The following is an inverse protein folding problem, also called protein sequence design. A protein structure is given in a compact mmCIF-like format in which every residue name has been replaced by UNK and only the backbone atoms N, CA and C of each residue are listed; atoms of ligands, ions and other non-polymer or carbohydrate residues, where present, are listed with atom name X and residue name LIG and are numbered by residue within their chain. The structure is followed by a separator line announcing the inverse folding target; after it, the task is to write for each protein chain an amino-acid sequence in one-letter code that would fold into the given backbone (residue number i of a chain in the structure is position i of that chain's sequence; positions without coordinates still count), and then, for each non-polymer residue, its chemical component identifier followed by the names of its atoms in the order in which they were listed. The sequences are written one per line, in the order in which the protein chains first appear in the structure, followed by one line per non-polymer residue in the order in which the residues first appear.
data_IF_169156842896
#
_entry.id   IF_169156842896
#
_cell.length_a   1.000
_cell.length_b   1.000
_cell.length_c   1.000
_cell.angle_alpha   90.00
_cell.angle_beta   90.00
_cell.angle_gamma   90.00
#
_symmetry.space_group_name_H-M   'P 1'
#
loop_
_entity.id
_entity.type
_entity.pdbx_description
1 polymer ?
#
# COMPACT_ATOMS: atom_id res chain seq x y z
N UNK A 1 11.17 34.34 38.64
CA UNK A 1 10.39 33.89 40.02
C UNK A 1 8.63 34.48 39.27
N UNK A 2 7.99 33.78 39.15
CA UNK A 2 6.46 33.76 39.01
C UNK A 2 5.87 32.56 38.62
N UNK A 3 5.40 31.59 39.42
CA UNK A 3 4.42 30.47 39.17
C UNK A 3 3.18 30.88 39.34
N UNK A 4 2.17 30.73 38.41
CA UNK A 4 0.61 30.83 38.40
C UNK A 4 0.00 29.35 38.29
N UNK A 5 -0.55 29.22 39.69
CA UNK A 5 -1.26 27.81 40.09
C UNK A 5 -2.68 27.68 38.80
N UNK A 6 -2.78 26.80 38.82
CA UNK A 6 -4.19 26.05 37.87
C UNK A 6 -5.16 26.18 39.10
N UNK A 7 -6.46 26.24 38.80
CA UNK A 7 -7.73 25.53 39.54
C UNK A 7 -8.44 24.75 38.54
N UNK A 8 -8.92 23.77 39.39
CA UNK A 8 -9.95 22.33 38.66
C UNK A 8 -11.03 22.86 38.49
N UNK A 9 -12.12 22.29 37.37
CA UNK A 9 -12.95 22.04 37.65
C UNK A 9 -13.40 21.07 36.53
N UNK A 10 -14.19 20.23 38.05
CA UNK A 10 -15.00 18.75 37.84
C UNK A 10 -16.58 19.42 37.41
N UNK A 11 -16.93 18.37 36.33
CA UNK A 11 -18.43 17.98 36.18
C UNK A 11 -18.79 17.18 35.88
N UNK A 12 -19.78 16.24 36.59
CA UNK A 12 -19.99 14.87 35.83
C UNK A 12 -21.00 15.12 35.45
N UNK A 13 -21.84 13.82 35.16
CA UNK A 13 -23.35 13.65 34.61
C UNK A 13 -23.84 13.35 33.37
N UNK A 14 -24.08 12.69 32.71
CA UNK A 14 -25.42 11.50 33.14
C UNK A 14 -25.21 10.61 32.26
N UNK A 15 -25.69 9.06 32.04
CA UNK A 15 -26.40 7.95 31.87
C UNK A 15 -27.29 7.83 31.32
N UNK A 16 -27.80 7.35 29.72
CA UNK A 16 -29.11 7.02 29.21
C UNK A 16 -28.51 5.92 28.81
N UNK A 17 -29.41 4.45 29.45
CA UNK A 17 -29.73 3.14 28.83
C UNK A 17 -31.21 3.27 28.71
N UNK A 18 -31.01 2.86 26.73
CA UNK A 18 -32.40 2.54 26.34
C UNK A 18 -32.30 0.53 25.61
N UNK A 19 -33.05 0.14 26.21
CA UNK A 19 -32.84 -1.46 25.65
C UNK A 19 -34.16 -1.04 25.11
N UNK A 20 -34.07 -2.23 24.00
CA UNK A 20 -35.52 -2.55 23.45
C UNK A 20 -35.03 -3.85 22.80
N UNK A 21 -35.70 -4.49 23.70
CA UNK A 21 -36.04 -6.00 22.85
C UNK A 21 -37.06 -6.01 22.47
N UNK A 22 -37.10 -6.82 21.10
CA UNK A 22 -37.87 -7.38 20.53
C UNK A 22 -37.71 -8.94 19.79
N UNK A 23 -38.44 -9.73 20.68
CA UNK A 23 -38.48 -11.12 19.90
C UNK A 23 -39.92 -11.42 19.70
N UNK A 24 -39.76 -12.21 18.27
CA UNK A 24 -40.89 -12.70 17.62
C UNK A 24 -40.49 -14.04 16.48
N UNK A 25 -41.46 -15.26 17.50
CA UNK A 25 -40.97 -16.56 16.72
C UNK A 25 -41.99 -16.55 15.84
N UNK A 26 -41.69 -18.07 14.47
CA UNK A 26 -42.63 -18.61 13.55
C UNK A 26 -41.36 -19.23 12.68
N UNK A 27 -41.58 -20.78 12.66
CA UNK A 27 -41.63 -21.80 12.65
C UNK A 27 -42.58 -22.49 11.83
N UNK A 28 -41.70 -23.50 11.03
CA UNK A 28 -42.68 -24.55 10.08
C UNK A 28 -40.79 -25.24 8.97
N UNK A 29 -40.73 -25.68 9.31
CA UNK A 29 -40.79 -27.32 8.95
C UNK A 29 -40.65 -27.60 7.71
N UNK A 30 -39.51 -28.59 7.18
CA UNK A 30 -39.47 -29.65 6.41
C UNK A 30 -38.45 -29.80 4.94
N UNK A 31 -37.29 -30.08 4.56
CA UNK A 31 -36.98 -31.65 4.14
C UNK A 31 -35.68 -31.19 3.14
N UNK A 32 -34.77 -32.22 3.46
CA UNK A 32 -33.63 -32.62 3.37
C UNK A 32 -34.05 -33.62 2.09
N UNK A 33 -33.49 -34.36 1.36
CA UNK A 33 -31.91 -34.45 1.43
C UNK A 33 -31.12 -34.26 -0.02
N UNK A 34 -29.97 -34.15 -0.06
CA UNK A 34 -29.01 -35.03 -1.11
C UNK A 34 -27.80 -34.09 -1.55
N UNK A 35 -26.73 -34.83 -0.51
CA UNK A 35 -25.74 -34.00 -0.79
C UNK A 35 -24.85 -34.09 -2.53
N UNK A 36 -23.63 -33.63 -3.14
CA UNK A 36 -22.63 -33.82 -3.58
C UNK A 36 -21.78 -33.72 -2.91
N UNK A 37 -20.73 -34.90 -3.16
CA UNK A 37 -19.24 -34.83 -2.90
C UNK A 37 -18.70 -34.06 -4.31
N UNK A 38 -17.59 -33.25 -4.03
CA UNK A 38 -16.97 -33.27 -5.34
C UNK A 38 -16.04 -31.80 -5.20
N UNK A 39 -14.82 -31.97 -4.83
CA UNK A 39 -13.54 -31.53 -5.61
C UNK A 39 -12.62 -30.22 -4.67
N UNK A 40 -11.67 -30.96 -4.21
CA UNK A 40 -10.65 -30.15 -3.68
C UNK A 40 -10.30 -29.31 -5.34
N UNK A 41 -9.95 -28.01 -5.26
CA UNK A 41 -9.17 -27.47 -6.22
C UNK A 41 -8.75 -25.79 -5.39
N UNK A 42 -7.35 -26.29 -4.92
CA UNK A 42 -6.77 -25.06 -4.34
C UNK A 42 -6.58 -23.93 -5.42
N UNK A 43 -7.36 -23.35 -4.98
CA UNK A 43 -7.53 -21.73 -5.59
C UNK A 43 -6.45 -21.23 -5.25
N UNK A 44 -5.06 -20.94 -6.08
CA UNK A 44 -4.19 -19.99 -6.39
C UNK A 44 -4.84 -18.94 -6.75
N UNK A 45 -4.90 -17.59 -5.35
CA UNK A 45 -5.26 -16.43 -5.58
C UNK A 45 -4.77 -15.56 -6.60
N UNK A 46 -4.86 -15.79 -7.67
CA UNK A 46 -4.22 -14.48 -9.19
C UNK A 46 -4.75 -13.62 -8.72
N UNK A 47 -4.00 -12.46 -8.56
CA UNK A 47 -4.62 -10.79 -8.18
C UNK A 47 -5.05 -10.28 -8.80
N UNK A 48 -6.40 -10.54 -8.21
CA UNK A 48 -7.28 -9.63 -9.11
C UNK A 48 -7.14 -8.13 -9.73
N UNK A 49 -7.59 -8.27 -10.81
CA UNK A 49 -7.27 -7.02 -11.38
C UNK A 49 -8.25 -6.09 -11.15
N UNK A 50 -7.45 -4.94 -10.19
CA UNK A 50 -7.96 -3.71 -9.87
C UNK A 50 -8.77 -3.01 -10.54
N UNK A 51 -10.34 -2.87 -10.44
CA UNK A 51 -11.53 -2.10 -11.71
C UNK A 51 -11.24 -0.93 -11.00
N UNK A 52 -10.25 -0.35 -11.48
CA UNK A 52 -9.59 1.05 -11.71
C UNK A 52 -10.21 1.39 -12.79
N UNK A 53 -11.64 1.36 -13.09
CA UNK A 53 -12.42 1.20 -14.72
C UNK A 53 -13.28 2.73 -14.50
N UNK A 54 -12.14 4.17 -14.58
CA UNK A 54 -13.40 4.88 -14.59
C UNK A 54 -12.15 6.12 -15.10
N UNK A 55 -11.25 5.62 -15.66
CA UNK A 55 -10.51 6.85 -16.45
C UNK A 55 -10.05 6.18 -18.20
N UNK A 56 -10.17 7.07 -19.13
CA UNK A 56 -9.69 5.95 -20.25
C UNK A 56 -8.35 6.20 -20.26
N UNK A 57 -7.42 6.39 -19.60
CA UNK A 57 -6.55 6.49 -19.73
C UNK A 57 -6.04 4.56 -19.31
N UNK A 58 -4.96 4.50 -20.60
CA UNK A 58 -3.96 3.36 -20.54
C UNK A 58 -3.32 3.27 -19.65
N UNK A 59 -3.50 2.36 -18.04
CA UNK A 59 -2.02 2.19 -17.36
C UNK A 59 -1.44 1.10 -17.62
N UNK A 60 -0.23 1.40 -17.66
CA UNK A 60 1.22 0.57 -17.44
C UNK A 60 0.96 -0.51 -17.14
N UNK A 61 1.11 -1.90 -17.52
CA UNK A 61 1.23 -3.43 -16.63
C UNK A 61 2.81 -3.07 -16.46
N UNK A 62 2.61 -3.23 -14.66
CA UNK A 62 3.97 -3.55 -14.15
C UNK A 62 3.92 -4.84 -13.75
N UNK A 63 5.05 -5.40 -13.79
CA UNK A 63 5.53 -7.24 -13.22
C UNK A 63 6.64 -7.32 -12.28
N UNK A 64 6.44 -8.11 -11.45
CA UNK A 64 7.82 -8.10 -10.83
C UNK A 64 8.52 -9.24 -11.24
N UNK A 65 9.50 -9.88 -11.15
CA UNK A 65 9.94 -11.27 -11.35
C UNK A 65 9.71 -12.24 -10.48
N UNK A 66 9.50 -13.62 -10.60
CA UNK A 66 9.46 -14.33 -9.72
C UNK A 66 10.57 -14.57 -8.04
N UNK A 67 11.51 -14.09 -8.65
CA UNK A 67 12.66 -13.92 -7.59
C UNK A 67 12.79 -12.67 -6.81
N UNK A 68 11.66 -11.53 -6.92
CA UNK A 68 11.04 -10.42 -6.20
C UNK A 68 9.38 -10.69 -5.85
N UNK A 69 9.05 -10.42 -4.97
CA UNK A 69 7.60 -10.35 -5.13
C UNK A 69 7.03 -9.13 -3.88
N UNK A 70 5.89 -8.84 -3.71
CA UNK A 70 5.75 -7.72 -2.77
C UNK A 70 4.04 -7.97 -2.49
N UNK A 71 3.78 -8.36 -1.10
CA UNK A 71 2.50 -8.48 -0.86
C UNK A 71 1.99 -7.42 0.08
N UNK A 72 0.44 -7.29 -0.33
CA UNK A 72 -0.18 -5.72 0.11
C UNK A 72 -1.59 -5.94 1.23
N UNK A 73 -1.04 -5.88 2.20
CA UNK A 73 -2.17 -6.14 3.56
C UNK A 73 -2.97 -4.74 3.81
N UNK A 74 -4.30 -5.08 4.17
CA UNK A 74 -5.13 -4.05 4.26
C UNK A 74 -5.20 -2.78 3.24
N UNK A 75 -4.93 -3.22 1.71
CA UNK A 75 -4.62 -2.20 0.41
C UNK A 75 -6.07 -2.08 -0.27
N UNK A 76 -7.03 -1.96 0.84
CA UNK A 76 -8.55 -2.29 0.90
C UNK A 76 -9.61 -1.03 1.72
N UNK A 77 -10.50 -0.34 0.86
CA UNK A 77 -11.41 0.79 1.23
C UNK A 77 -12.23 0.91 0.33
N UNK A 78 -13.50 1.33 0.99
CA UNK A 78 -14.96 0.97 0.82
C UNK A 78 -15.61 2.42 -0.20
N UNK A 79 -14.66 3.59 0.27
CA UNK A 79 -14.43 4.83 -0.59
C UNK A 79 -14.08 4.51 -1.63
N UNK A 80 -14.21 4.52 -3.68
CA UNK A 80 -13.57 5.02 -4.41
C UNK A 80 -12.65 5.32 -4.56
N UNK A 81 -13.09 6.08 -4.38
CA UNK A 81 -12.08 8.07 -4.39
C UNK A 81 -11.00 7.34 -3.50
N UNK A 82 -10.99 6.99 -2.24
CA UNK A 82 -9.72 6.82 -1.12
C UNK A 82 -9.12 5.46 -2.01
N UNK A 83 -10.01 4.55 -2.58
CA UNK A 83 -9.02 3.30 -3.06
C UNK A 83 -8.83 3.41 -4.19
N UNK A 84 -8.88 4.39 -4.96
CA UNK A 84 -8.49 4.92 -6.51
C UNK A 84 -6.64 5.52 -6.08
N UNK A 85 -6.54 6.37 -4.70
CA UNK A 85 -5.13 6.44 -3.91
C UNK A 85 -4.57 5.63 -3.61
N UNK A 86 -5.06 4.89 -3.08
CA UNK A 86 -3.90 3.43 -2.48
C UNK A 86 -3.82 2.48 -4.01
N UNK A 87 -4.79 2.34 -4.70
CA UNK A 87 -4.67 1.31 -6.24
C UNK A 87 -3.37 2.67 -6.62
N UNK A 88 -3.08 3.35 -7.39
CA UNK A 88 -2.15 4.42 -7.85
C UNK A 88 -1.06 4.33 -6.73
N UNK A 89 -1.40 4.51 -5.49
CA UNK A 89 -0.08 4.29 -5.02
C UNK A 89 0.89 3.08 -4.84
N UNK A 90 0.09 2.13 -4.68
CA UNK A 90 0.33 0.33 -4.91
C UNK A 90 1.24 0.53 -5.98
N UNK A 91 0.58 1.08 -7.69
CA UNK A 91 1.32 0.67 -8.64
C UNK A 91 2.33 1.73 -8.72
N UNK A 92 2.72 2.62 -8.12
CA UNK A 92 3.83 3.58 -7.91
C UNK A 92 5.20 3.14 -7.24
N UNK A 93 4.72 1.71 -6.17
CA UNK A 93 5.68 1.18 -5.48
C UNK A 93 6.34 0.02 -6.44
N UNK A 94 4.98 -0.72 -7.04
CA UNK A 94 5.80 -1.70 -7.75
C UNK A 94 6.26 -1.26 -8.67
N UNK A 95 6.26 -0.22 -9.59
CA UNK A 95 6.84 0.85 -10.81
C UNK A 95 8.40 0.69 -10.01
N UNK A 96 8.53 1.67 -9.06
CA UNK A 96 9.76 1.74 -8.40
C UNK A 96 10.51 0.68 -8.05
N UNK A 97 10.34 -0.43 -7.63
CA UNK A 97 10.86 -1.52 -7.79
C UNK A 97 11.09 -2.58 -8.73
N UNK A 98 10.01 -2.81 -10.03
CA UNK A 98 10.27 -3.18 -11.11
C UNK A 98 11.39 -2.48 -11.78
N UNK A 99 11.41 -0.69 -11.50
CA UNK A 99 12.47 -0.13 -11.97
C UNK A 99 14.16 -0.63 -11.75
N UNK A 100 14.11 -1.31 -10.92
CA UNK A 100 15.33 -2.34 -10.37
C UNK A 100 15.72 -3.32 -10.86
N UNK A 101 14.65 -4.23 -10.81
CA UNK A 101 14.85 -5.60 -11.55
C UNK A 101 14.91 -5.36 -12.47
N UNK A 102 14.28 -4.58 -13.99
CA UNK A 102 14.21 -4.39 -15.11
C UNK A 102 15.60 -3.63 -15.38
N UNK A 103 16.47 -3.02 -14.24
CA UNK A 103 17.52 -2.04 -14.73
C UNK A 103 17.68 -1.13 -15.62
N UNK A 104 15.99 -0.31 -15.21
CA UNK A 104 15.85 0.65 -16.15
C UNK A 104 15.25 1.80 -14.64
N UNK A 105 15.87 2.62 -14.76
CA UNK A 105 15.52 4.17 -14.36
C UNK A 105 14.53 4.81 -14.84
N UNK A 106 15.22 4.80 -16.07
CA UNK A 106 13.66 6.15 -16.92
C UNK A 106 12.67 5.06 -17.36
N UNK A 107 12.47 3.99 -16.42
CA UNK A 107 11.09 3.71 -17.18
C UNK A 107 9.89 3.81 -17.19
N UNK A 108 8.91 3.75 -18.02
CA UNK A 108 7.67 4.53 -18.50
C UNK A 108 6.77 4.70 -17.32
N UNK A 109 7.01 3.38 -16.88
CA UNK A 109 5.61 3.66 -15.56
C UNK A 109 6.36 4.08 -14.23
N UNK A 110 7.71 4.42 -14.29
CA UNK A 110 7.92 5.47 -12.69
C UNK A 110 7.42 6.76 -13.13
N UNK A 111 7.54 7.01 -14.52
CA UNK A 111 7.62 8.80 -14.96
C UNK A 111 5.48 8.32 -14.84
N UNK A 112 4.76 7.27 -15.06
CA UNK A 112 3.30 7.36 -14.99
C UNK A 112 2.65 7.96 -13.96
N UNK A 113 3.50 7.54 -12.66
CA UNK A 113 2.92 7.27 -11.25
C UNK A 113 3.11 8.22 -10.38
N UNK A 114 4.90 9.15 -10.76
CA UNK A 114 5.34 9.93 -10.01
C UNK A 114 5.32 10.99 -10.76
N UNK A 115 5.66 12.51 -10.12
CA UNK A 115 6.03 13.93 -10.93
C UNK A 115 7.02 14.26 -10.03
N UNK A 116 7.17 15.77 -10.20
CA UNK A 116 7.96 16.37 -9.32
C UNK A 116 9.29 15.81 -8.60
N UNK A 117 8.85 15.81 -7.17
CA UNK A 117 10.41 15.70 -6.61
C UNK A 117 10.04 13.51 -6.49
N UNK A 118 9.75 13.31 -6.49
CA UNK A 118 8.77 12.09 -6.30
C UNK A 118 9.24 11.08 -7.47
N UNK A 119 8.98 11.87 -8.48
CA UNK A 119 9.76 10.95 -9.82
C UNK A 119 11.46 11.02 -9.87
N UNK A 120 12.05 12.24 -9.65
CA UNK A 120 13.62 12.54 -9.52
C UNK A 120 14.15 11.92 -8.61
N UNK A 121 13.67 11.38 -7.47
CA UNK A 121 13.84 11.12 -6.18
C UNK A 121 13.97 8.87 -6.43
N UNK A 122 12.78 8.66 -7.05
CA UNK A 122 12.17 7.26 -7.75
C UNK A 122 13.32 7.36 -8.62
N UNK A 123 13.95 7.77 -9.53
CA UNK A 123 14.51 7.75 -10.54
C UNK A 123 16.02 7.87 -9.95
N UNK A 124 16.32 8.54 -9.25
CA UNK A 124 17.98 8.65 -8.60
C UNK A 124 18.31 7.05 -7.78
N UNK A 125 17.02 6.82 -7.11
CA UNK A 125 17.08 5.48 -5.97
C UNK A 125 17.06 4.56 -6.74
N UNK A 126 16.61 3.85 -8.24
CA UNK A 126 16.90 2.89 -9.59
C UNK A 126 17.91 2.80 -9.94
N UNK A 127 18.72 4.02 -10.12
CA UNK A 127 20.03 4.51 -10.85
C UNK A 127 21.01 3.96 -9.67
N UNK A 128 20.74 4.21 -8.50
CA UNK A 128 22.35 3.80 -7.41
C UNK A 128 21.98 2.54 -7.36
N UNK A 129 21.11 1.97 -7.54
CA UNK A 129 21.15 0.40 -7.33
C UNK A 129 21.65 -0.15 -8.74
N UNK A 130 21.14 0.42 -10.15
CA UNK A 130 21.93 0.36 -11.28
C UNK A 130 23.13 0.57 -11.18
N UNK A 131 23.51 1.49 -11.08
CA UNK A 131 24.99 1.62 -11.43
C UNK A 131 25.69 0.78 -10.45
N UNK A 132 25.68 0.01 -9.45
CA UNK A 132 26.08 -0.90 -8.63
C UNK A 132 25.70 -2.26 -9.04
N UNK A 133 25.34 -2.16 -10.23
CA UNK A 133 25.30 -3.78 -10.85
C UNK A 133 23.80 -5.03 -9.68
N UNK A 134 23.25 -3.92 -9.00
CA UNK A 134 22.26 -4.36 -8.19
C UNK A 134 20.76 -5.05 -8.79
N UNK A 135 20.37 -5.63 -7.96
CA UNK A 135 18.74 -5.83 -8.14
C UNK A 135 18.53 -6.61 -6.94
N UNK A 136 16.60 -6.33 -6.79
CA UNK A 136 15.92 -6.55 -6.13
C UNK A 136 15.76 -8.31 -6.26
N UNK A 137 15.72 -9.22 -4.60
CA UNK A 137 15.08 -10.14 -4.42
C UNK A 137 14.63 -10.93 -2.94
N UNK A 138 14.23 -11.71 -2.77
CA UNK A 138 13.09 -11.91 -2.11
C UNK A 138 11.77 -11.40 -1.87
N UNK A 139 11.16 -11.13 -0.91
CA UNK A 139 9.91 -10.99 -0.60
C UNK A 139 9.65 -9.13 0.15
N UNK A 140 8.97 -8.38 -0.11
CA UNK A 140 8.59 -7.29 0.53
C UNK A 140 7.26 -7.52 0.58
N UNK A 141 6.86 -6.54 1.85
CA UNK A 141 5.05 -6.47 2.16
C UNK A 141 4.76 -5.25 2.59
N UNK A 142 4.13 -4.66 2.11
CA UNK A 142 3.36 -3.44 2.03
C UNK A 142 2.35 -3.79 3.28
N UNK A 143 1.99 -2.59 4.36
CA UNK A 143 0.86 -2.95 5.18
C UNK A 143 0.18 -1.84 5.57
N UNK A 144 -0.23 -1.61 6.52
CA UNK A 144 -1.07 -0.65 7.29
C UNK A 144 -1.02 0.86 6.75
N UNK A 145 -2.34 0.99 5.11
CA UNK A 145 -2.47 1.79 4.51
C UNK A 145 -2.85 2.85 5.25
N UNK A 146 -2.74 4.01 5.48
CA UNK A 146 -3.56 5.41 5.65
C UNK A 146 -3.58 6.09 5.02
N UNK A 147 -4.99 6.32 4.21
CA UNK A 147 -5.33 7.51 3.16
C UNK A 147 -6.54 8.51 3.66
N UNK A 148 -5.86 9.63 2.82
CA UNK A 148 -6.91 11.17 3.09
C UNK A 148 -6.86 11.78 2.18
N UNK A 149 -8.11 11.91 1.69
CA UNK A 149 -8.30 13.29 0.59
C UNK A 149 -8.70 14.85 1.54
N UNK A 150 -7.47 15.31 1.11
CA UNK A 150 -7.76 16.88 1.72
C UNK A 150 -8.64 17.45 1.02
N UNK A 151 -9.03 18.93 1.88
CA UNK A 151 -10.26 20.24 1.08
C UNK A 151 -9.54 20.54 -0.19
N UNK A 152 -8.35 20.65 -0.44
CA UNK A 152 -7.53 21.22 -1.81
C UNK A 152 -7.94 20.50 -2.77
N UNK A 153 -8.31 18.67 -2.55
CA UNK A 153 -8.31 17.86 -3.93
C UNK A 153 -7.05 17.21 -3.50
N UNK A 154 -6.38 16.86 -2.91
CA UNK A 154 -4.54 16.33 -3.03
C UNK A 154 -4.91 15.48 -1.78
N UNK A 155 -4.34 14.76 -2.35
CA UNK A 155 -4.25 12.68 -1.73
C UNK A 155 -2.87 12.79 -0.59
N UNK A 156 -3.42 12.02 0.17
CA UNK A 156 -1.80 11.90 1.19
C UNK A 156 -2.31 10.21 1.40
N UNK A 157 -0.90 9.32 1.36
CA UNK A 157 -0.85 7.82 2.08
C UNK A 157 0.12 7.50 2.22
N UNK A 158 0.25 6.99 3.74
CA UNK A 158 0.78 6.42 4.73
C UNK A 158 1.13 4.95 4.88
N UNK A 159 1.86 3.91 4.48
CA UNK A 159 1.87 2.73 4.46
C UNK A 159 3.52 2.66 5.32
N UNK A 160 3.27 1.19 5.55
CA UNK A 160 4.84 0.47 6.33
C UNK A 160 4.71 -0.40 4.78
N UNK A 161 6.36 -0.84 5.06
CA UNK A 161 7.01 -1.53 4.14
C UNK A 161 7.82 -2.73 5.13
N UNK A 162 7.68 -3.66 5.05
CA UNK A 162 8.50 -4.52 5.65
C UNK A 162 10.02 -4.97 4.72
N UNK A 163 10.41 -5.14 4.58
CA UNK A 163 11.76 -5.54 3.64
C UNK A 163 12.67 -6.40 4.40
N UNK A 164 12.72 -7.55 5.56
CA UNK A 164 13.80 -7.56 6.33
C UNK A 164 13.32 -9.35 5.06
N UNK A 165 12.47 -9.87 4.77
CA UNK A 165 12.51 -10.75 3.85
C UNK A 165 13.17 -10.25 2.10
N UNK A 166 13.47 -9.04 2.31
CA UNK A 166 14.11 -8.26 0.93
C UNK A 166 15.51 -8.55 0.87
N UNK A 167 16.50 -8.61 0.24
CA UNK A 167 17.66 -8.38 -0.13
C UNK A 167 18.15 -7.69 -1.71
N UNK A 168 19.32 -7.47 -1.28
CA UNK A 168 19.81 -6.72 -3.07
C UNK A 168 20.68 -8.09 -3.52
N UNK A 169 20.92 -8.23 -4.75
CA UNK A 169 21.51 -8.85 -5.18
C UNK A 169 22.57 -8.42 -6.27
N UNK A 170 24.12 -8.31 -6.49
CA UNK A 170 24.87 -7.90 -7.22
C UNK A 170 24.78 -8.80 -8.87
N UNK A 171 24.30 -8.63 -9.71
CA UNK A 171 24.07 -8.93 -10.89
C UNK A 171 25.58 -10.01 -11.43
N UNK A 172 26.64 -9.21 -11.34
CA UNK A 172 27.95 -9.60 -12.11
C UNK A 172 28.77 -10.49 -10.85
N UNK A 173 28.48 -10.29 -9.59
CA UNK A 173 29.40 -11.25 -8.78
C UNK A 173 28.10 -12.44 -7.69
N UNK A 174 26.78 -12.23 -8.00
CA UNK A 174 25.79 -12.97 -7.42
C UNK A 174 25.65 -13.24 -6.23
N UNK A 175 26.69 -12.04 -5.27
CA UNK A 175 26.65 -11.73 -3.97
C UNK A 175 25.08 -11.28 -3.67
N UNK A 176 24.96 -11.56 -2.84
CA UNK A 176 23.20 -11.42 -1.50
C UNK A 176 23.78 -10.66 -0.15
N UNK A 177 23.17 -9.70 -0.71
CA UNK A 177 23.44 -8.66 0.68
C UNK A 177 21.70 -8.33 1.49
N UNK A 178 21.28 -9.14 2.38
CA UNK A 178 20.32 -8.66 3.66
C UNK A 178 19.86 -7.85 3.99
N UNK A 179 18.44 -7.50 3.88
CA UNK A 179 18.44 -6.27 4.55
C UNK A 179 18.48 -6.37 5.79
N UNK A 180 19.75 -5.13 6.63
CA UNK A 180 19.14 -5.36 8.60
C UNK A 180 18.32 -5.51 9.03
N UNK A 181 18.06 -6.15 10.64
CA UNK A 181 16.97 -6.11 10.80
C UNK A 181 16.38 -4.38 11.45
N UNK A 182 17.30 -4.16 11.82
CA UNK A 182 16.62 -2.53 12.55
C UNK A 182 16.40 -1.93 11.79
N UNK A 183 16.45 -1.92 10.06
CA UNK A 183 16.12 -1.30 8.64
C UNK A 183 15.06 -2.00 8.08
N UNK A 184 14.51 -3.05 8.62
CA UNK A 184 13.78 -3.71 7.80
C UNK A 184 12.14 -3.10 7.52
N UNK A 185 11.94 -2.05 8.76
CA UNK A 185 10.70 -1.14 8.62
C UNK A 185 10.92 0.17 7.71
N UNK A 186 10.33 0.09 7.04
CA UNK A 186 10.28 1.37 6.56
C UNK A 186 8.55 2.08 6.37
N UNK A 187 8.65 3.68 7.06
CA UNK A 187 7.24 4.41 7.08
C UNK A 187 7.29 4.95 5.49
N UNK A 188 6.48 4.77 4.73
CA UNK A 188 6.34 5.83 3.75
C UNK A 188 5.02 6.82 3.97
N UNK A 189 5.50 8.43 3.63
CA UNK A 189 4.50 9.33 3.66
C UNK A 189 4.61 9.85 1.84
N UNK A 190 3.76 9.65 1.28
CA UNK A 190 3.24 10.04 -0.05
C UNK A 190 1.84 11.33 -0.14
N UNK A 191 2.39 12.51 -0.68
CA UNK A 191 1.44 13.32 -1.24
C UNK A 191 1.26 12.70 -2.56
N UNK A 192 0.05 12.89 -3.12
CA UNK A 192 -0.44 12.71 -4.77
C UNK A 192 -1.55 14.00 -4.77
N UNK A 193 -1.69 14.15 -6.11
CA UNK A 193 -2.26 14.68 -7.22
C UNK A 193 -2.82 13.93 -8.06
N UNK A 194 -4.68 14.25 -8.10
CA UNK A 194 -5.17 13.64 -9.12
C UNK A 194 -4.97 14.71 -10.28
N UNK A 195 -4.61 13.79 -11.72
CA UNK A 195 -4.66 14.30 -13.16
C UNK A 195 -6.04 14.69 -13.61
N UNK A 196 -6.20 15.26 -14.70
CA UNK A 196 -7.32 15.26 -15.38
C UNK A 196 -8.22 13.86 -15.40
N UNK A 197 -7.15 13.03 -16.12
CA UNK A 197 -6.96 11.58 -16.83
C UNK A 197 -7.81 10.79 -15.47
N UNK A 198 -7.58 11.09 -14.22
CA UNK A 198 -8.27 10.04 -12.83
C UNK A 198 -7.20 9.61 -12.44
N UNK A 199 -5.90 9.73 -13.11
CA UNK A 199 -4.50 9.02 -12.52
C UNK A 199 -4.42 9.33 -10.84
N UNK A 200 -3.98 8.92 -9.64
CA UNK A 200 -3.29 9.76 -8.71
C UNK A 200 -1.90 9.48 -9.01
N UNK A 201 -0.94 11.32 -9.76
CA UNK A 201 0.30 10.62 -9.24
C UNK A 201 1.14 11.38 -8.06
N UNK A 202 2.06 10.60 -7.34
CA UNK A 202 2.77 11.08 -6.46
C UNK A 202 3.61 11.94 -6.35
N UNK A 203 3.52 13.14 -5.83
CA UNK A 203 4.30 14.09 -5.93
C UNK A 203 5.68 14.64 -5.00
N UNK A 204 5.56 13.67 -3.82
CA UNK A 204 6.50 13.50 -2.93
C UNK A 204 6.47 12.18 -2.46
N UNK A 205 7.70 11.84 -1.97
CA UNK A 205 7.88 10.76 -0.75
C UNK A 205 9.13 10.84 -0.15
N UNK A 206 8.26 10.49 1.18
CA UNK A 206 9.55 10.48 2.20
C UNK A 206 9.77 9.44 2.89
N UNK A 207 10.53 8.74 3.72
CA UNK A 207 10.91 7.45 3.89
C UNK A 207 11.49 7.83 5.46
N UNK A 208 11.29 6.47 6.16
CA UNK A 208 11.62 7.12 7.43
C UNK A 208 11.81 5.03 7.77
N UNK A 209 13.38 4.61 8.09
CA UNK A 209 13.31 3.42 8.45
C UNK A 209 13.47 3.62 10.01
N UNK A 210 12.61 2.45 10.50
CA UNK A 210 12.46 2.12 11.67
C UNK A 210 11.41 3.04 12.31
N UNK A 211 10.46 3.57 11.27
CA UNK A 211 8.90 4.19 11.63
C UNK A 211 8.08 3.00 11.65
N UNK A 212 7.79 2.11 11.73
CA UNK A 212 6.67 1.02 11.56
C UNK A 212 7.01 0.46 12.38
N UNK A 213 6.35 -0.17 13.51
CA UNK A 213 6.18 -0.90 14.68
C UNK A 213 5.18 -2.20 14.55
#
# INVERSE_FOLDING_TARGET
MQRRTLPPAAALIASAVLLLTACGPGGGDDSSPDGIKGADTGASSSPSASASAASGVKRPTIKLPASFQVSFEGWTNSDPRLQAVMDDGRERLLGTYAGVTDQNPNADYIAFYNEGTALTTAQKWVKGLVDEDLTLVGKGRAFDPQVRISPDGSGTLFYCVDEGKGSTKNLKTGEVTKTPADDAFVLYQTKLRKEDGGVWKTTTVTTRRGGCR
#
